data_IF_620117938156
#
_entry.id   IF_620117938156
#
_cell.length_a   1.000
_cell.length_b   1.000
_cell.length_c   1.000
_cell.angle_alpha   90.00
_cell.angle_beta   90.00
_cell.angle_gamma   90.00
#
_symmetry.space_group_name_H-M   'P 1'
#
loop_
_entity.id
_entity.type
_entity.pdbx_description
1 polymer ?
#
# COMPACT_ATOMS: atom_id res chain seq x y z
N UNK A 1 15.87 -24.14 -52.11
CA UNK A 1 14.55 -24.58 -51.41
C UNK A 1 15.27 -25.31 -49.82
N UNK A 2 16.00 -25.39 -49.51
CA UNK A 2 17.05 -25.68 -48.38
C UNK A 2 16.75 -24.68 -47.40
N UNK A 3 16.67 -23.16 -47.92
CA UNK A 3 16.78 -22.11 -46.55
C UNK A 3 15.23 -22.23 -45.77
N UNK A 4 14.05 -22.56 -46.41
CA UNK A 4 12.97 -22.07 -45.55
C UNK A 4 12.39 -22.80 -44.42
N UNK A 5 12.94 -24.15 -44.67
CA UNK A 5 13.03 -25.40 -43.86
C UNK A 5 13.31 -25.13 -42.48
N UNK A 6 14.54 -24.65 -42.53
CA UNK A 6 15.65 -24.57 -41.30
C UNK A 6 14.92 -23.08 -40.35
N UNK A 7 13.98 -22.65 -41.02
CA UNK A 7 13.92 -21.35 -40.01
C UNK A 7 12.06 -21.57 -39.59
N UNK A 8 11.39 -22.76 -40.42
CA UNK A 8 10.26 -22.71 -40.00
C UNK A 8 10.10 -24.50 -38.77
N UNK A 9 11.27 -24.65 -38.64
CA UNK A 9 11.33 -25.58 -37.30
C UNK A 9 11.79 -24.66 -35.90
N UNK A 10 12.09 -23.54 -36.16
CA UNK A 10 12.29 -22.64 -34.86
C UNK A 10 10.93 -22.48 -34.15
N UNK A 11 9.87 -22.52 -34.89
CA UNK A 11 8.47 -22.46 -34.31
C UNK A 11 7.72 -23.69 -33.85
N UNK A 12 8.82 -24.42 -34.07
CA UNK A 12 7.58 -25.96 -33.58
C UNK A 12 8.12 -27.01 -32.16
N UNK A 13 8.23 -26.91 -31.58
CA UNK A 13 8.22 -27.57 -29.98
C UNK A 13 7.47 -28.65 -29.83
N UNK A 14 8.15 -29.91 -30.05
CA UNK A 14 7.22 -31.35 -29.68
C UNK A 14 7.69 -31.94 -28.37
N UNK A 15 6.52 -31.78 -27.38
CA UNK A 15 6.43 -32.83 -26.10
C UNK A 15 6.33 -34.07 -26.55
N UNK A 16 6.93 -35.34 -25.75
CA UNK A 16 6.15 -36.77 -25.74
C UNK A 16 5.11 -36.53 -25.14
N UNK A 17 4.24 -37.33 -25.86
CA UNK A 17 3.35 -37.68 -25.10
C UNK A 17 2.89 -38.12 -23.39
N UNK A 18 3.90 -38.92 -23.16
CA UNK A 18 4.14 -39.41 -21.35
C UNK A 18 4.68 -38.01 -21.22
N UNK A 19 4.96 -36.79 -21.45
CA UNK A 19 5.28 -35.95 -20.49
C UNK A 19 4.31 -34.55 -20.58
N UNK A 20 2.79 -34.78 -21.59
CA UNK A 20 2.19 -33.98 -21.67
C UNK A 20 1.07 -33.87 -20.72
N UNK A 21 1.84 -33.30 -19.71
CA UNK A 21 0.48 -32.90 -18.27
C UNK A 21 -0.34 -31.71 -18.23
N UNK A 22 -0.61 -31.06 -19.18
CA UNK A 22 -1.61 -29.94 -19.63
C UNK A 22 -1.08 -29.63 -21.23
N UNK A 23 -2.57 -29.45 -21.90
CA UNK A 23 -2.25 -29.09 -23.06
C UNK A 23 -2.45 -28.15 -23.20
N UNK A 24 -2.01 -26.47 -22.59
CA UNK A 24 -2.05 -25.51 -22.40
C UNK A 24 -0.65 -25.38 -23.14
N UNK A 25 -0.73 -24.64 -24.60
CA UNK A 25 0.41 -23.66 -25.02
C UNK A 25 1.05 -22.91 -23.85
N UNK A 26 0.87 -22.51 -23.20
CA UNK A 26 1.37 -21.41 -22.52
C UNK A 26 1.84 -22.33 -21.37
N UNK A 27 1.53 -23.45 -20.81
CA UNK A 27 1.88 -24.44 -19.87
C UNK A 27 3.49 -24.84 -20.39
N UNK A 28 3.31 -25.20 -21.85
CA UNK A 28 4.00 -26.04 -22.56
C UNK A 28 5.19 -25.16 -22.72
N UNK A 29 5.08 -24.00 -23.05
CA UNK A 29 6.13 -22.34 -23.36
C UNK A 29 6.92 -22.34 -21.94
N UNK A 30 5.89 -22.12 -21.02
CA UNK A 30 6.51 -21.25 -20.27
C UNK A 30 6.81 -21.95 -18.93
N UNK A 31 6.48 -23.52 -18.34
CA UNK A 31 6.89 -24.51 -17.89
C UNK A 31 8.52 -24.88 -17.40
N UNK A 32 9.87 -24.11 -17.98
CA UNK A 32 10.80 -24.63 -17.91
C UNK A 32 11.48 -23.77 -16.67
N UNK A 33 11.17 -24.12 -15.80
CA UNK A 33 11.55 -23.51 -14.31
C UNK A 33 12.78 -23.62 -14.26
N UNK A 34 13.73 -22.96 -14.74
CA UNK A 34 15.58 -23.15 -14.96
C UNK A 34 15.88 -23.32 -13.44
N UNK A 35 16.56 -23.90 -12.81
CA UNK A 35 17.00 -23.98 -11.35
C UNK A 35 18.58 -24.29 -11.57
N UNK A 36 19.19 -23.79 -11.00
CA UNK A 36 20.99 -23.45 -10.77
C UNK A 36 20.47 -25.31 -11.02
N UNK A 37 21.70 -25.71 -12.04
CA UNK A 37 22.33 -27.33 -11.52
C UNK A 37 23.11 -27.70 -10.16
N UNK A 38 23.46 -26.65 -9.71
CA UNK A 38 24.30 -26.53 -8.73
C UNK A 38 23.38 -27.73 -7.45
N UNK A 39 22.65 -27.96 -7.15
CA UNK A 39 21.23 -28.23 -6.06
C UNK A 39 20.94 -29.36 -6.81
N UNK A 40 20.67 -30.43 -5.65
CA UNK A 40 20.28 -31.57 -5.90
C UNK A 40 18.41 -30.73 -6.06
N UNK A 41 18.05 -31.99 -6.86
CA UNK A 41 16.11 -31.53 -7.45
C UNK A 41 15.62 -32.52 -6.27
N UNK A 42 14.71 -31.72 -5.65
CA UNK A 42 13.44 -32.78 -5.07
C UNK A 42 12.22 -32.62 -5.44
N UNK A 43 11.33 -33.24 -5.16
CA UNK A 43 9.59 -33.32 -5.51
C UNK A 43 8.89 -32.49 -4.13
N UNK A 44 7.99 -31.50 -4.01
CA UNK A 44 7.66 -30.80 -3.03
C UNK A 44 6.69 -32.05 -2.49
N UNK A 45 6.29 -32.91 -3.10
CA UNK A 45 5.45 -34.51 -2.37
C UNK A 45 6.75 -34.97 -1.78
N UNK A 46 7.96 -35.16 -1.56
CA UNK A 46 9.07 -36.11 -1.16
C UNK A 46 8.74 -35.20 0.23
N UNK A 47 8.80 -33.95 0.97
CA UNK A 47 9.04 -32.96 1.88
C UNK A 47 7.85 -32.50 2.69
N UNK A 48 6.74 -32.76 1.67
CA UNK A 48 4.95 -31.30 2.17
C UNK A 48 4.24 -33.20 2.22
N UNK A 49 3.94 -33.29 3.17
CA UNK A 49 2.60 -34.01 3.72
C UNK A 49 1.29 -33.70 3.95
N UNK A 50 0.09 -34.04 2.82
CA UNK A 50 -1.05 -32.93 3.18
C UNK A 50 -1.88 -33.22 4.55
N UNK A 51 -1.51 -31.83 5.60
CA UNK A 51 -2.72 -32.38 6.79
C UNK A 51 -4.24 -31.95 6.58
N UNK A 52 -4.88 -33.30 6.44
CA UNK A 52 -6.83 -33.47 6.45
C UNK A 52 -7.30 -33.59 7.43
N UNK A 53 -6.61 -32.72 8.83
CA UNK A 53 -7.67 -33.03 10.35
C UNK A 53 -8.91 -32.15 10.16
N UNK A 54 -10.02 -32.90 9.60
CA UNK A 54 -10.90 -32.22 9.49
C UNK A 54 -11.77 -32.13 10.83
N UNK A 55 -12.60 -31.06 11.34
CA UNK A 55 -13.21 -30.23 12.03
C UNK A 55 -14.62 -29.94 11.79
N UNK A 56 -15.19 -30.38 12.55
CA UNK A 56 -16.89 -29.84 12.58
C UNK A 56 -17.40 -28.62 13.41
N UNK A 57 -17.42 -27.43 12.84
CA UNK A 57 -17.76 -26.27 13.45
C UNK A 57 -19.07 -26.45 14.09
N UNK A 58 -18.86 -26.27 15.82
CA UNK A 58 -20.24 -25.87 16.76
C UNK A 58 -20.14 -24.88 16.72
N UNK A 59 -21.57 -24.74 17.10
CA UNK A 59 -22.47 -23.42 17.88
C UNK A 59 -22.26 -23.15 19.32
N UNK A 60 -21.74 -21.66 19.67
CA UNK A 60 -21.11 -21.71 20.89
C UNK A 60 -19.72 -21.60 21.10
N UNK A 61 -18.79 -22.05 19.84
CA UNK A 61 -17.51 -22.14 20.25
C UNK A 61 -17.11 -21.02 19.11
N UNK A 62 -16.04 -20.71 19.32
CA UNK A 62 -14.93 -19.51 19.10
C UNK A 62 -14.05 -19.87 18.45
N UNK A 63 -13.48 -19.79 17.28
CA UNK A 63 -13.35 -20.05 15.93
C UNK A 63 -11.71 -18.90 15.19
N UNK A 64 -10.76 -19.00 15.39
CA UNK A 64 -9.68 -17.74 14.66
C UNK A 64 -9.92 -18.68 13.25
N UNK A 65 -9.83 -17.49 12.05
CA UNK A 65 -9.47 -17.65 10.83
C UNK A 65 -8.66 -17.28 9.73
N UNK A 66 -8.16 -17.54 8.79
CA UNK A 66 -6.81 -17.14 8.70
C UNK A 66 -7.57 -16.05 7.24
N UNK A 67 -6.35 -15.64 7.07
CA UNK A 67 -6.32 -14.72 5.51
C UNK A 67 -4.73 -15.32 4.77
N UNK A 68 -4.78 -15.81 3.76
CA UNK A 68 -3.56 -15.69 3.16
C UNK A 68 -3.31 -14.81 2.18
N UNK A 69 -2.39 -13.67 2.21
CA UNK A 69 -2.20 -12.76 1.51
C UNK A 69 -1.61 -13.47 -0.05
N UNK A 70 -2.19 -12.49 -0.87
CA UNK A 70 -1.59 -12.41 -2.40
C UNK A 70 0.00 -11.40 -2.35
N UNK A 71 0.33 -11.76 -3.75
CA UNK A 71 2.08 -10.88 -3.61
C UNK A 71 2.59 -11.13 -2.09
N UNK A 72 2.79 -12.69 -1.68
CA UNK A 72 3.96 -13.12 -1.06
C UNK A 72 3.44 -12.05 0.53
N UNK A 73 2.48 -12.12 0.92
CA UNK A 73 1.96 -10.99 2.10
C UNK A 73 1.69 -11.65 3.80
N UNK A 74 2.43 -13.07 3.25
CA UNK A 74 2.10 -14.24 4.26
C UNK A 74 0.71 -14.80 4.82
N UNK A 75 1.02 -15.63 5.63
CA UNK A 75 -0.74 -15.84 6.88
C UNK A 75 -0.79 -15.18 7.68
N UNK A 76 -1.59 -14.68 7.99
CA UNK A 76 -2.03 -13.38 9.10
C UNK A 76 -3.72 -13.88 9.33
N UNK A 77 -3.88 -13.50 10.72
CA UNK A 77 -5.25 -13.57 11.11
C UNK A 77 -6.10 -12.52 10.65
N UNK A 78 -7.13 -13.49 10.12
CA UNK A 78 -8.33 -13.11 9.26
C UNK A 78 -9.40 -11.97 10.63
N UNK A 79 -10.15 -13.10 11.04
CA UNK A 79 -11.18 -12.16 12.79
C UNK A 79 -11.40 -13.99 13.53
N UNK A 80 -11.60 -13.55 14.06
CA UNK A 80 -12.47 -14.87 15.23
C UNK A 80 -13.84 -14.13 15.39
N UNK A 81 -14.45 -15.92 14.98
CA UNK A 81 -15.94 -15.89 15.11
C UNK A 81 -16.59 -16.34 15.74
N UNK A 82 -17.78 -16.41 16.31
CA UNK A 82 -18.65 -17.82 16.86
C UNK A 82 -19.23 -18.74 15.94
N UNK A 83 -19.15 -20.01 16.13
CA UNK A 83 -19.68 -20.80 15.31
C UNK A 83 -20.73 -20.95 14.53
N UNK A 84 -21.70 -20.28 14.78
CA UNK A 84 -22.97 -20.09 14.47
C UNK A 84 -23.20 -19.51 13.32
N UNK A 85 -21.96 -18.02 13.05
CA UNK A 85 -21.68 -17.70 12.15
C UNK A 85 -20.89 -17.95 11.13
N UNK A 86 -20.41 -18.95 10.96
CA UNK A 86 -19.74 -19.85 9.86
C UNK A 86 -20.40 -20.68 9.12
N UNK A 87 -20.84 -20.51 8.10
CA UNK A 87 -21.54 -21.19 6.98
C UNK A 87 -21.56 -22.26 6.68
N UNK A 88 -19.86 -22.78 6.39
CA UNK A 88 -19.42 -23.82 5.94
C UNK A 88 -19.10 -24.54 7.12
N UNK A 89 -19.67 -25.39 7.54
CA UNK A 89 -19.64 -25.93 9.14
C UNK A 89 -18.38 -27.65 8.83
N UNK A 90 -18.11 -27.82 7.84
CA UNK A 90 -16.75 -28.93 7.44
C UNK A 90 -15.55 -28.24 7.49
N UNK A 91 -14.39 -27.85 8.17
CA UNK A 91 -13.21 -27.15 7.97
C UNK A 91 -12.40 -27.78 8.30
N UNK A 92 -11.58 -27.52 8.02
CA UNK A 92 -9.79 -28.18 8.35
C UNK A 92 -8.87 -27.24 9.23
N UNK A 93 -8.47 -28.21 10.13
CA UNK A 93 -7.77 -27.37 11.25
C UNK A 93 -6.06 -27.21 10.92
N UNK A 94 -5.72 -26.18 11.24
CA UNK A 94 -3.84 -26.02 10.77
C UNK A 94 -3.21 -25.72 12.15
N UNK A 95 -2.03 -26.20 11.90
CA UNK A 95 -1.08 -26.04 13.10
C UNK A 95 0.10 -24.71 12.80
N UNK A 96 0.88 -24.23 13.69
CA UNK A 96 2.12 -23.82 13.81
C UNK A 96 3.27 -24.73 12.82
N UNK A 97 3.58 -23.68 12.24
CA UNK A 97 4.71 -24.21 11.19
C UNK A 97 4.10 -25.26 10.29
N UNK A 98 3.21 -25.38 9.69
CA UNK A 98 2.77 -25.96 8.67
C UNK A 98 2.86 -24.87 7.09
N UNK A 99 3.02 -25.62 6.19
CA UNK A 99 2.61 -24.77 4.92
C UNK A 99 1.63 -24.55 4.60
N UNK A 100 0.71 -23.47 4.23
CA UNK A 100 -0.57 -23.09 3.28
C UNK A 100 -0.11 -22.42 2.25
N UNK A 101 -1.24 -22.96 1.43
CA UNK A 101 -1.08 -22.34 0.05
C UNK A 101 -3.07 -22.10 -0.05
N UNK A 102 -3.17 -21.21 -1.16
CA UNK A 102 -4.66 -21.03 -0.86
C UNK A 102 -4.76 -21.60 -2.52
N UNK A 103 -5.77 -22.47 -3.04
CA UNK A 103 -5.69 -22.66 -4.02
C UNK A 103 -5.98 -21.84 -5.62
N UNK A 104 -6.99 -20.86 -4.40
CA UNK A 104 -7.69 -19.72 -6.10
C UNK A 104 -6.66 -19.13 -6.24
N UNK A 105 -5.67 -18.36 -5.45
CA UNK A 105 -4.96 -17.10 -5.35
C UNK A 105 -3.33 -17.53 -5.32
N UNK A 106 -2.73 -19.23 -5.16
CA UNK A 106 -1.07 -19.45 -5.02
C UNK A 106 -1.11 -18.84 -6.46
N UNK A 107 -1.16 -18.66 -8.19
CA UNK A 107 -1.03 -18.03 -8.97
C UNK A 107 -0.42 -16.71 -8.81
N UNK A 108 -0.87 -15.72 -7.43
CA UNK A 108 -0.99 -14.54 -7.15
C UNK A 108 0.08 -14.41 -6.20
N UNK A 109 0.72 -15.73 -5.27
CA UNK A 109 1.24 -15.75 -4.32
C UNK A 109 1.07 -15.85 -3.03
N UNK A 110 -0.50 -15.92 -2.88
CA UNK A 110 -0.99 -16.34 -1.51
C UNK A 110 -0.66 -17.87 -1.45
N UNK A 111 0.40 -18.31 -0.12
CA UNK A 111 1.26 -19.13 0.13
C UNK A 111 2.36 -18.60 1.56
N UNK A 112 2.49 -19.77 2.95
CA UNK A 112 3.45 -19.62 3.85
C UNK A 112 3.03 -20.43 4.63
N UNK A 113 3.49 -20.44 5.57
CA UNK A 113 3.76 -20.88 7.04
C UNK A 113 3.00 -20.18 8.06
N UNK A 114 2.33 -21.31 8.55
CA UNK A 114 1.16 -21.02 10.17
C UNK A 114 2.09 -20.38 10.89
N UNK A 115 1.93 -19.09 11.44
CA UNK A 115 2.49 -18.26 12.42
C UNK A 115 1.88 -18.80 14.08
N UNK A 116 2.54 -18.76 15.11
CA UNK A 116 2.10 -19.38 16.31
C UNK A 116 0.88 -18.66 16.52
N UNK A 117 0.09 -18.15 16.31
CA UNK A 117 -0.97 -17.14 17.01
C UNK A 117 -2.18 -17.52 16.37
N UNK A 118 -0.98 -18.48 15.02
CA UNK A 118 -2.84 -18.76 14.60
C UNK A 118 -2.53 -20.53 14.38
N UNK A 119 -1.59 -20.81 15.79
CA UNK A 119 -2.36 -22.57 15.73
C UNK A 119 -3.62 -22.84 16.26
N UNK A 120 -4.04 -23.92 15.57
CA UNK A 120 -5.80 -24.11 15.97
C UNK A 120 -6.71 -23.60 15.09
N UNK A 121 -6.30 -22.76 14.04
CA UNK A 121 -7.16 -21.94 13.21
C UNK A 121 -8.13 -22.72 11.78
N UNK A 122 -8.98 -22.87 12.06
CA UNK A 122 -9.66 -23.13 10.96
C UNK A 122 -9.79 -22.44 9.37
N UNK A 123 -9.35 -23.36 8.55
CA UNK A 123 -9.79 -23.18 7.24
C UNK A 123 -10.44 -23.93 6.13
N UNK A 124 -11.13 -23.26 5.28
CA UNK A 124 -11.97 -24.26 4.28
C UNK A 124 -11.07 -25.23 3.46
N UNK A 125 -12.14 -25.74 2.59
CA UNK A 125 -11.28 -26.81 1.56
C UNK A 125 -10.25 -25.93 0.48
N UNK A 126 -10.47 -24.53 0.05
CA UNK A 126 -9.80 -24.17 -0.74
C UNK A 126 -8.39 -23.67 -0.26
N UNK A 127 -8.14 -23.89 0.96
CA UNK A 127 -6.62 -24.01 1.89
C UNK A 127 -6.08 -25.30 1.86
N UNK A 128 -5.03 -25.40 1.64
CA UNK A 128 -3.99 -26.62 1.35
C UNK A 128 -2.87 -26.29 2.40
N UNK A 129 -3.20 -26.76 3.81
CA UNK A 129 -2.28 -26.99 4.82
C UNK A 129 -1.69 -28.09 4.64
N UNK A 130 -0.17 -27.92 4.92
CA UNK A 130 1.07 -29.74 4.90
C UNK A 130 1.80 -29.24 6.09
N UNK A 131 2.26 -30.45 6.38
CA UNK A 131 3.41 -30.57 6.93
C UNK A 131 4.52 -30.92 5.95
N UNK A 132 5.60 -30.00 6.98
CA UNK A 132 7.03 -29.93 6.62
C UNK A 132 7.82 -30.52 6.82
N UNK A 133 8.47 -32.10 6.33
CA UNK A 133 9.40 -32.59 7.24
C UNK A 133 10.85 -31.62 6.87
N UNK A 134 10.83 -31.12 8.37
CA UNK A 134 12.05 -30.50 8.13
C UNK A 134 13.55 -30.94 8.71
N UNK A 135 13.40 -32.06 8.36
CA UNK A 135 14.85 -33.12 8.31
C UNK A 135 15.12 -32.86 7.08
N UNK A 136 14.72 -32.53 5.80
CA UNK A 136 14.79 -32.41 4.55
C UNK A 136 14.99 -30.81 4.31
N UNK A 137 14.03 -30.14 4.26
CA UNK A 137 13.78 -28.49 4.20
C UNK A 137 13.39 -27.75 5.44
N UNK A 138 14.39 -26.78 5.48
CA UNK A 138 14.04 -25.55 6.38
C UNK A 138 12.37 -24.68 5.41
N UNK A 139 11.61 -24.71 7.02
CA UNK A 139 10.00 -24.36 6.29
C UNK A 139 10.30 -22.54 5.62
N UNK A 140 11.47 -21.77 6.11
CA UNK A 140 11.92 -20.11 5.57
C UNK A 140 12.14 -20.30 4.23
N UNK A 141 13.21 -21.09 3.78
CA UNK A 141 13.77 -21.49 2.32
C UNK A 141 12.97 -21.63 1.71
N UNK A 142 11.87 -22.27 2.11
CA UNK A 142 10.75 -23.42 0.94
C UNK A 142 9.96 -22.02 0.66
N UNK A 143 9.56 -21.41 1.51
CA UNK A 143 8.86 -20.26 1.22
C UNK A 143 9.55 -19.46 0.73
N UNK A 144 10.35 -19.08 0.55
CA UNK A 144 11.65 -18.46 -0.32
C UNK A 144 11.12 -18.58 -1.60
N UNK A 145 11.62 -20.08 -2.23
CA UNK A 145 11.70 -20.57 -3.00
C UNK A 145 10.21 -19.97 -3.78
N UNK A 146 8.94 -20.53 -3.31
CA UNK A 146 7.88 -20.55 -3.14
C UNK A 146 7.59 -18.98 -3.94
N UNK A 147 8.11 -17.50 -3.18
CA UNK A 147 8.34 -15.87 -3.62
C UNK A 147 8.54 -15.33 -5.07
N UNK A 148 9.50 -16.81 -5.64
CA UNK A 148 10.37 -16.32 -6.48
C UNK A 148 9.18 -15.79 -7.79
N UNK A 149 9.29 -15.00 -8.94
CA UNK A 149 8.93 -15.02 -10.12
C UNK A 149 8.27 -16.33 -10.99
N UNK A 150 9.45 -16.65 -10.90
CA UNK A 150 9.55 -18.63 -11.88
C UNK A 150 8.81 -19.06 -11.30
N UNK A 151 8.17 -19.20 -9.72
CA UNK A 151 7.78 -20.50 -9.15
C UNK A 151 6.25 -20.06 -9.52
N UNK A 152 5.99 -18.65 -8.86
CA UNK A 152 4.35 -17.99 -8.87
C UNK A 152 4.32 -18.00 -10.76
N UNK A 153 4.88 -17.96 -11.69
CA UNK A 153 4.62 -18.55 -12.99
C UNK A 153 4.32 -19.58 -12.77
N UNK A 154 4.84 -20.55 -12.34
CA UNK A 154 4.88 -22.04 -13.10
C UNK A 154 3.30 -22.34 -12.02
N UNK A 155 3.05 -21.92 -10.73
CA UNK A 155 1.74 -21.92 -10.21
C UNK A 155 0.24 -21.14 -10.90
N UNK A 156 0.68 -20.33 -12.19
CA UNK A 156 -0.23 -19.82 -12.63
C UNK A 156 -0.17 -20.92 -14.03
N UNK A 157 0.50 -21.47 -14.65
CA UNK A 157 0.46 -22.74 -15.31
C UNK A 157 0.01 -23.95 -15.30
N UNK A 158 0.09 -24.28 -13.35
CA UNK A 158 -0.31 -25.55 -13.11
C UNK A 158 -2.71 -25.20 -12.99
N UNK A 159 -2.34 -23.83 -12.84
CA UNK A 159 -3.73 -23.68 -12.83
C UNK A 159 -5.04 -24.06 -13.89
N UNK A 160 -6.00 -24.68 -13.74
CA UNK A 160 -6.62 -24.89 -14.51
C UNK A 160 -8.18 -24.62 -14.48
N UNK A 161 -8.74 -23.87 -15.48
CA UNK A 161 -10.49 -23.43 -15.20
C UNK A 161 -10.85 -21.89 -16.10
N UNK A 162 -12.05 -21.99 -16.30
CA UNK A 162 -12.26 -20.92 -16.87
C UNK A 162 -12.80 -19.68 -16.29
N UNK A 163 -11.81 -18.06 -16.60
CA UNK A 163 -12.06 -16.89 -16.24
C UNK A 163 -11.17 -16.90 -14.39
N UNK A 164 -11.85 -15.84 -13.78
CA UNK A 164 -10.97 -15.62 -12.24
C UNK A 164 -10.96 -16.44 -11.75
N UNK A 165 -11.23 -17.87 -11.67
CA UNK A 165 -11.38 -19.20 -10.16
C UNK A 165 -10.92 -19.79 -10.72
N UNK A 166 -9.26 -20.29 -11.44
CA UNK A 166 -8.55 -21.23 -11.98
C UNK A 166 -8.25 -21.51 -10.33
N UNK A 167 -7.88 -23.01 -10.63
CA UNK A 167 -6.94 -23.66 -8.74
C UNK A 167 -6.26 -24.03 -9.12
N UNK A 168 -4.99 -24.00 -8.28
CA UNK A 168 -4.00 -24.89 -8.60
C UNK A 168 -4.05 -26.16 -8.37
N UNK A 169 -3.86 -27.70 -9.48
CA UNK A 169 -3.85 -28.81 -8.85
C UNK A 169 -2.91 -29.22 -8.18
N UNK A 170 -3.51 -29.59 -6.78
CA UNK A 170 -2.62 -30.18 -5.73
C UNK A 170 -1.46 -31.10 -6.51
N UNK A 171 -1.55 -32.20 -7.41
CA UNK A 171 -1.04 -33.42 -7.96
C UNK A 171 0.25 -33.13 -8.51
N UNK A 172 -0.10 -31.62 -9.56
CA UNK A 172 0.87 -31.11 -10.49
C UNK A 172 1.66 -30.09 -9.01
N UNK A 173 0.95 -29.52 -8.21
CA UNK A 173 1.90 -28.94 -7.25
C UNK A 173 2.76 -29.70 -6.44
N UNK A 174 2.17 -30.59 -6.05
CA UNK A 174 3.10 -31.52 -5.62
C UNK A 174 4.44 -32.22 -6.28
N UNK A 175 4.03 -32.40 -7.73
CA UNK A 175 5.26 -32.78 -8.59
C UNK A 175 6.55 -32.11 -9.02
N UNK A 176 5.89 -30.85 -8.48
CA UNK A 176 6.78 -29.66 -8.53
C UNK A 176 8.06 -30.08 -8.59
N UNK A 177 9.99 -30.02 -8.84
CA UNK A 177 11.08 -30.32 -8.55
C UNK A 177 11.36 -28.99 -8.17
N UNK A 178 11.77 -28.70 -6.86
CA UNK A 178 12.79 -27.37 -6.39
C UNK A 178 13.87 -27.73 -5.92
N UNK A 179 14.90 -27.22 -6.41
CA UNK A 179 16.30 -27.29 -5.59
C UNK A 179 16.26 -26.81 -3.92
N UNK A 180 16.86 -28.49 -3.39
CA UNK A 180 17.25 -28.49 -2.02
C UNK A 180 18.81 -28.86 -1.14
N UNK A 181 19.38 -27.85 -1.34
CA UNK A 181 20.58 -27.74 -0.83
C UNK A 181 20.89 -28.99 0.45
N UNK A 182 22.16 -28.70 1.39
CA UNK A 182 22.08 -29.43 2.60
C UNK A 182 21.25 -28.10 3.30
N UNK A 183 20.83 -29.00 4.10
CA UNK A 183 19.72 -27.39 5.48
C UNK A 183 21.13 -27.00 5.82
N UNK A 184 22.18 -26.73 6.17
CA UNK A 184 23.22 -26.07 6.30
C UNK A 184 23.34 -24.96 5.52
N UNK A 185 23.12 -25.17 3.88
CA UNK A 185 23.11 -24.11 2.87
C UNK A 185 22.01 -22.81 2.77
N UNK A 186 20.61 -24.37 3.53
CA UNK A 186 19.42 -23.58 3.38
C UNK A 186 19.10 -22.23 4.45
N UNK A 187 19.88 -22.91 5.74
CA UNK A 187 20.15 -22.04 6.50
C UNK A 187 20.91 -20.68 6.41
N UNK A 188 22.04 -20.79 5.75
CA UNK A 188 22.64 -19.87 5.75
C UNK A 188 21.82 -18.97 4.19
N UNK A 189 21.39 -19.16 3.11
CA UNK A 189 20.55 -18.56 2.71
C UNK A 189 19.61 -17.83 3.21
N UNK A 190 18.94 -18.46 4.13
CA UNK A 190 17.67 -17.31 4.85
C UNK A 190 18.22 -16.47 5.53
N UNK A 191 19.46 -17.06 6.37
CA UNK A 191 19.97 -16.18 7.56
C UNK A 191 20.55 -14.70 6.86
N UNK A 192 20.62 -15.10 5.29
CA UNK A 192 21.53 -13.53 4.51
C UNK A 192 20.54 -13.05 3.73
N UNK A 193 19.21 -13.80 3.58
CA UNK A 193 18.14 -12.92 3.38
C UNK A 193 17.64 -11.96 4.25
N UNK A 194 17.08 -12.78 5.56
CA UNK A 194 16.52 -12.37 6.26
C UNK A 194 17.63 -10.80 7.42
N UNK A 195 19.11 -10.85 7.07
CA UNK A 195 19.97 -9.70 7.57
C UNK A 195 19.78 -8.86 6.45
N UNK A 196 19.44 -8.89 5.76
CA UNK A 196 19.10 -7.77 4.61
C UNK A 196 17.66 -7.07 4.86
N UNK A 197 17.20 -7.64 5.12
CA UNK A 197 15.40 -7.87 5.53
C UNK A 197 15.32 -6.72 6.59
N UNK A 198 16.30 -7.22 7.78
CA UNK A 198 16.69 -6.99 9.28
C UNK A 198 16.75 -5.12 8.86
N UNK A 199 17.77 -5.39 7.79
CA UNK A 199 18.67 -3.80 7.76
C UNK A 199 17.47 -2.83 6.88
N UNK A 200 16.77 -3.37 6.73
CA UNK A 200 15.68 -2.60 5.62
C UNK A 200 14.53 -2.02 6.24
N UNK A 201 14.24 -3.01 7.85
CA UNK A 201 13.66 -2.58 9.05
C UNK A 201 13.71 -1.66 9.94
N UNK A 202 15.60 -1.84 9.68
CA UNK A 202 15.95 -0.68 10.49
C UNK A 202 15.97 0.73 10.33
N UNK A 203 16.22 1.03 9.12
CA UNK A 203 15.92 1.89 8.13
C UNK A 203 14.80 2.57 8.16
N UNK A 204 13.64 1.57 8.04
CA UNK A 204 12.47 1.96 7.68
C UNK A 204 11.61 3.17 9.18
N UNK A 205 12.37 1.71 10.35
CA UNK A 205 11.98 2.38 11.76
C UNK A 205 12.71 3.78 11.44
N UNK A 206 14.14 3.97 11.35
CA UNK A 206 14.54 5.75 11.66
C UNK A 206 13.99 6.71 10.88
N UNK A 207 13.51 6.20 9.72
CA UNK A 207 12.59 7.16 8.51
C UNK A 207 11.54 7.02 9.36
N UNK A 208 10.57 6.54 10.20
CA UNK A 208 9.10 6.66 11.10
C UNK A 208 10.01 7.78 11.93
N UNK A 209 10.90 7.34 12.76
CA UNK A 209 11.09 8.49 14.05
C UNK A 209 11.89 9.65 14.02
N UNK A 210 12.52 10.15 12.43
CA UNK A 210 12.50 11.44 11.95
C UNK A 210 11.59 11.98 11.28
N UNK A 211 10.42 11.28 10.73
CA UNK A 211 8.77 11.74 10.52
C UNK A 211 8.27 12.37 11.48
N UNK A 212 8.58 11.80 12.65
CA UNK A 212 7.97 12.34 14.07
C UNK A 212 8.64 13.28 14.16
N UNK A 213 9.80 13.74 15.00
CA UNK A 213 10.67 14.47 15.08
C UNK A 213 10.51 15.92 14.17
N UNK A 214 9.68 15.37 12.70
CA UNK A 214 9.52 16.79 12.14
C UNK A 214 8.93 17.74 12.74
N UNK A 215 7.44 17.30 13.19
CA UNK A 215 6.62 17.77 13.79
C UNK A 215 6.54 18.20 15.12
N UNK A 216 7.49 17.64 16.04
CA UNK A 216 7.71 17.82 17.53
C UNK A 216 8.69 19.11 17.57
N UNK A 217 9.83 19.82 16.40
CA UNK A 217 10.67 20.49 15.93
C UNK A 217 9.70 21.85 15.32
N UNK A 218 8.82 21.67 14.86
CA UNK A 218 7.30 22.41 14.20
C UNK A 218 6.73 22.95 15.72
N UNK A 219 6.40 22.02 16.50
CA UNK A 219 6.02 22.79 17.76
C UNK A 219 6.31 23.19 18.23
N UNK A 220 7.51 22.90 18.53
CA UNK A 220 8.56 23.43 19.21
C UNK A 220 8.82 24.92 19.18
N UNK A 221 9.72 25.00 17.91
CA UNK A 221 9.78 26.27 17.44
C UNK A 221 8.92 27.60 17.05
N UNK A 222 7.57 26.74 16.64
CA UNK A 222 6.50 27.47 16.30
C UNK A 222 5.61 28.07 17.28
N UNK A 223 6.24 27.74 18.82
CA UNK A 223 5.54 27.53 20.27
C UNK A 223 3.92 26.67 19.95
N UNK A 224 3.52 26.08 18.99
CA UNK A 224 2.39 25.93 18.55
C UNK A 224 1.88 24.81 19.96
N UNK A 225 0.69 25.21 20.65
CA UNK A 225 0.04 24.57 21.56
C UNK A 225 -1.54 23.92 21.12
N UNK A 226 -1.77 23.03 20.90
CA UNK A 226 -3.34 22.69 20.66
C UNK A 226 -3.94 21.92 21.51
N UNK A 227 -4.97 22.61 22.76
CA UNK A 227 -5.35 21.58 23.83
C UNK A 227 -7.03 22.00 23.26
N UNK A 228 -7.57 20.48 23.62
CA UNK A 228 -8.88 19.97 23.47
C UNK A 228 -9.70 19.85 24.78
N UNK A 229 -10.02 20.71 25.17
CA UNK A 229 -11.12 20.76 26.37
C UNK A 229 -11.55 19.88 26.74
N UNK A 230 -11.55 18.87 27.93
CA UNK A 230 -12.46 17.78 27.46
C UNK A 230 -13.81 18.19 28.29
N UNK A 231 -14.43 17.90 26.82
CA UNK A 231 -15.98 17.32 27.06
C UNK A 231 -16.65 18.59 28.76
N UNK A 232 -17.39 18.91 27.95
CA UNK A 232 -17.93 20.06 29.19
C UNK A 232 -19.04 19.07 29.74
N UNK A 233 -19.16 18.60 30.88
CA UNK A 233 -19.70 17.70 31.77
C UNK A 233 -20.63 18.26 32.27
N UNK A 234 -21.51 18.86 31.71
CA UNK A 234 -23.27 19.69 31.96
C UNK A 234 -23.86 19.85 30.77
N UNK A 235 -24.75 21.08 31.22
CA UNK A 235 -25.71 21.81 30.37
C UNK A 235 -24.86 22.55 29.75
N UNK A 236 -24.16 22.53 28.26
CA UNK A 236 -23.34 24.20 27.42
C UNK A 236 -25.15 24.55 27.05
N UNK A 237 -25.22 25.89 26.89
CA UNK A 237 -25.74 26.62 26.05
C UNK A 237 -24.64 27.53 24.75
N UNK A 238 -25.26 27.09 23.85
CA UNK A 238 -24.90 28.08 22.44
C UNK A 238 -25.80 28.88 22.24
N UNK A 239 -25.45 30.57 22.03
CA UNK A 239 -26.29 30.99 21.07
C UNK A 239 -26.66 31.09 20.24
N UNK A 240 -28.24 31.19 19.68
CA UNK A 240 -28.53 30.69 18.36
C UNK A 240 -28.20 31.40 16.93
N UNK A 241 -27.63 32.24 17.31
CA UNK A 241 -26.56 33.56 16.07
C UNK A 241 -25.17 32.58 16.04
N UNK A 242 -24.78 31.85 16.88
CA UNK A 242 -23.53 31.28 17.03
C UNK A 242 -23.86 29.83 16.60
N UNK A 243 -24.85 29.29 16.20
CA UNK A 243 -24.94 28.22 15.41
C UNK A 243 -24.83 27.89 14.24
N UNK A 244 -23.72 27.71 13.63
CA UNK A 244 -23.08 27.89 12.43
C UNK A 244 -23.25 26.22 11.82
N UNK A 245 -23.64 25.08 12.81
CA UNK A 245 -23.81 23.71 12.52
C UNK A 245 -24.14 23.24 13.86
N UNK A 246 -25.39 22.30 13.51
CA UNK A 246 -25.94 21.15 14.48
C UNK A 246 -24.75 20.10 14.88
N UNK A 247 -24.20 19.87 14.93
CA UNK A 247 -23.21 18.61 15.28
C UNK A 247 -22.47 19.47 16.34
N UNK A 248 -22.55 18.30 17.69
CA UNK A 248 -22.05 18.32 19.21
C UNK A 248 -20.93 18.38 18.69
N UNK A 249 -20.44 17.50 18.31
CA UNK A 249 -18.76 17.34 18.28
C UNK A 249 -18.11 18.32 18.19
N UNK A 250 -18.87 19.25 16.94
CA UNK A 250 -18.33 20.64 16.21
C UNK A 250 -18.12 21.34 17.42
N UNK A 251 -19.83 21.35 17.98
CA UNK A 251 -19.77 22.46 18.98
C UNK A 251 -19.17 22.39 20.49
N UNK A 252 -18.66 20.87 20.50
CA UNK A 252 -17.82 21.10 21.66
C UNK A 252 -16.15 20.64 21.33
N UNK A 253 -15.67 21.08 20.21
CA UNK A 253 -14.64 21.32 19.46
C UNK A 253 -14.01 22.29 19.78
N UNK A 254 -14.40 22.86 20.69
CA UNK A 254 -13.10 24.21 21.25
C UNK A 254 -12.00 24.12 21.44
N UNK A 255 -11.27 23.49 20.13
CA UNK A 255 -9.73 23.71 20.21
C UNK A 255 -8.95 24.55 20.49
N UNK A 256 -8.73 25.10 21.61
CA UNK A 256 -7.63 25.84 21.80
C UNK A 256 -6.59 26.52 21.28
N UNK A 257 -6.19 26.97 20.45
CA UNK A 257 -4.76 27.13 19.40
C UNK A 257 -4.53 28.37 20.19
N UNK A 258 -3.12 27.69 20.29
CA UNK A 258 -2.04 28.84 20.67
C UNK A 258 -0.93 29.02 20.05
N UNK A 259 -0.37 29.99 19.62
CA UNK A 259 1.35 29.81 18.88
C UNK A 259 2.03 31.01 19.74
N UNK A 260 3.84 30.80 19.23
CA UNK A 260 4.07 31.67 19.34
C UNK A 260 4.11 32.73 18.76
N UNK A 261 3.92 32.85 17.36
CA UNK A 261 4.40 33.96 16.48
C UNK A 261 2.76 34.02 16.67
N UNK A 262 2.22 35.38 15.73
CA UNK A 262 1.32 35.75 15.31
C UNK A 262 0.32 34.68 14.54
N UNK A 263 -0.47 34.21 14.45
CA UNK A 263 -1.40 33.39 13.28
C UNK A 263 -2.15 34.31 12.25
N UNK A 264 -2.44 33.33 11.17
CA UNK A 264 -3.48 34.00 10.72
C UNK A 264 -4.18 32.91 9.95
N UNK A 265 -5.55 32.95 9.72
CA UNK A 265 -6.58 32.14 9.00
C UNK A 265 -5.83 31.77 7.73
N UNK A 266 -6.24 30.67 7.54
CA UNK A 266 -5.89 30.46 5.93
C UNK A 266 -6.30 31.23 5.11
N UNK A 267 -7.62 31.66 4.59
CA UNK A 267 -8.08 32.33 3.73
C UNK A 267 -7.36 33.55 3.79
N UNK A 268 -6.43 33.96 4.97
CA UNK A 268 -5.85 35.27 5.02
C UNK A 268 -4.24 34.97 4.64
N UNK A 269 -3.74 33.61 4.50
CA UNK A 269 -2.66 33.06 4.20
C UNK A 269 -2.58 32.83 2.29
N UNK A 270 -3.78 32.71 1.83
CA UNK A 270 -3.65 32.76 -0.03
C UNK A 270 -4.30 33.89 -0.58
N UNK A 271 -3.85 33.99 -1.60
CA UNK A 271 -3.58 34.83 -2.67
C UNK A 271 -4.86 34.68 -3.50
N UNK A 272 -4.80 33.55 -3.83
CA UNK A 272 -5.78 32.93 -4.48
C UNK A 272 -6.25 31.45 -4.95
N UNK A 273 -7.90 31.44 -5.05
CA UNK A 273 -8.52 29.99 -4.38
C UNK A 273 -9.16 29.39 -5.74
N UNK A 274 -8.71 28.52 -6.45
CA UNK A 274 -9.31 28.00 -7.51
C UNK A 274 -10.65 27.30 -7.35
N UNK A 275 -11.82 27.95 -7.50
CA UNK A 275 -13.27 27.51 -6.80
C UNK A 275 -13.81 26.44 -8.63
N UNK A 276 -13.84 24.93 -7.95
CA UNK A 276 -14.26 24.77 -8.74
C UNK A 276 -15.53 24.56 -9.31
N UNK A 277 -16.09 25.44 -8.87
CA UNK A 277 -17.84 25.79 -9.15
C UNK A 277 -18.31 27.38 -9.36
N UNK A 278 -17.60 28.18 -10.50
CA UNK A 278 -18.45 28.54 -10.94
C UNK A 278 -19.75 27.82 -11.89
N UNK A 279 -19.57 27.15 -12.11
CA UNK A 279 -20.67 26.60 -12.93
C UNK A 279 -19.87 25.73 -14.48
N UNK A 280 -19.30 26.72 -15.17
CA UNK A 280 -18.92 27.04 -16.56
C UNK A 280 -17.41 26.55 -17.23
N UNK A 281 -16.41 26.67 -16.22
CA UNK A 281 -15.70 27.22 -17.04
C UNK A 281 -14.79 25.69 -17.07
N UNK A 282 -14.51 25.30 -15.63
CA UNK A 282 -13.48 23.66 -15.56
C UNK A 282 -14.32 22.52 -16.12
N UNK A 283 -15.43 22.30 -16.28
CA UNK A 283 -15.82 20.96 -16.96
C UNK A 283 -15.59 21.43 -18.65
N UNK A 284 -15.70 22.50 -19.01
CA UNK A 284 -15.15 22.75 -20.54
C UNK A 284 -14.07 22.24 -20.97
N UNK A 285 -12.82 22.87 -19.99
CA UNK A 285 -11.39 22.29 -21.06
C UNK A 285 -11.41 20.88 -21.46
N UNK A 286 -11.28 19.93 -20.79
CA UNK A 286 -10.98 18.39 -20.82
C UNK A 286 -12.21 17.92 -21.98
N UNK A 287 -13.67 18.40 -21.43
CA UNK A 287 -14.46 18.52 -22.69
C UNK A 287 -14.41 19.10 -23.91
N UNK A 288 -14.24 20.54 -23.93
CA UNK A 288 -13.92 21.01 -25.53
C UNK A 288 -12.71 20.65 -26.07
N UNK A 289 -11.57 19.96 -25.31
CA UNK A 289 -10.58 19.26 -26.38
C UNK A 289 -10.49 17.92 -25.85
N UNK A 290 -10.99 16.96 -26.59
CA UNK A 290 -11.42 15.62 -26.30
C UNK A 290 -9.86 15.19 -26.55
N UNK A 291 -9.16 15.48 -27.47
CA UNK A 291 -8.03 14.83 -27.88
C UNK A 291 -6.37 15.38 -27.18
N UNK A 292 -6.78 16.60 -26.66
CA UNK A 292 -5.69 16.80 -25.59
C UNK A 292 -5.28 16.24 -24.66
N UNK A 293 -3.90 15.73 -24.61
CA UNK A 293 -3.45 15.07 -23.34
C UNK A 293 -3.40 16.04 -22.16
N UNK A 294 -3.68 15.40 -21.05
CA UNK A 294 -3.45 16.06 -19.32
C UNK A 294 -3.25 15.27 -18.55
N UNK A 295 -2.05 15.68 -17.88
CA UNK A 295 -1.98 15.47 -16.21
C UNK A 295 -2.69 15.27 -15.77
N UNK A 296 -2.93 14.29 -15.53
CA UNK A 296 -4.30 13.93 -14.10
C UNK A 296 -3.77 13.53 -13.10
N UNK A 297 -4.40 14.39 -11.93
CA UNK A 297 -4.22 13.99 -10.45
C UNK A 297 -5.54 14.02 -9.86
N UNK A 298 -5.48 12.70 -9.62
CA UNK A 298 -6.47 12.53 -8.33
C UNK A 298 -5.82 11.63 -7.28
N UNK A 299 -6.97 11.78 -6.06
CA UNK A 299 -6.62 11.37 -4.72
C UNK A 299 -5.40 9.82 -4.93
N UNK A 300 -5.21 9.02 -5.69
CA UNK A 300 -4.76 8.46 -5.51
C UNK A 300 -2.96 8.01 -6.03
N UNK A 301 -3.12 9.41 -6.81
CA UNK A 301 -1.99 9.64 -7.44
C UNK A 301 -0.79 10.62 -6.31
N UNK A 302 -1.53 10.82 -5.04
CA UNK A 302 -0.79 11.69 -4.46
C UNK A 302 -0.20 10.68 -2.68
N UNK A 303 1.28 10.91 -2.71
CA UNK A 303 1.61 9.86 -1.42
C UNK A 303 1.38 10.74 -0.25
N UNK A 304 0.37 9.66 0.83
CA UNK A 304 0.45 10.23 2.04
C UNK A 304 1.37 10.90 2.57
N UNK A 305 1.11 12.08 3.49
CA UNK A 305 1.59 13.08 4.28
C UNK A 305 3.12 12.96 3.82
N UNK A 306 3.50 13.24 2.76
CA UNK A 306 4.76 13.45 1.94
C UNK A 306 4.76 15.03 0.99
N UNK A 307 3.58 15.04 0.41
CA UNK A 307 3.90 16.25 -0.22
C UNK A 307 4.03 15.93 -1.77
N UNK A 308 4.57 14.81 -1.93
CA UNK A 308 4.98 14.21 -2.91
C UNK A 308 3.84 13.10 -4.46
N UNK A 309 4.18 13.50 -5.31
CA UNK A 309 3.25 12.31 -6.46
C UNK A 309 3.90 10.92 -6.48
N UNK A 310 2.68 10.09 -6.42
CA UNK A 310 3.23 8.81 -6.51
C UNK A 310 3.17 9.05 -7.95
N UNK A 311 2.59 8.65 -9.09
CA UNK A 311 2.00 9.15 -9.94
C UNK A 311 1.48 10.24 -10.91
N UNK A 312 1.52 10.71 -12.25
CA UNK A 312 0.88 11.89 -13.00
C UNK A 312 0.79 11.18 -14.27
N UNK A 313 -0.39 10.50 -14.53
CA UNK A 313 -0.40 9.74 -15.53
C UNK A 313 -1.23 10.40 -16.87
N UNK A 314 -0.67 10.27 -17.64
CA UNK A 314 -0.98 11.47 -19.38
C UNK A 314 -2.64 10.74 -20.04
N UNK A 315 -3.47 11.44 -19.74
CA UNK A 315 -4.93 10.77 -20.45
C UNK A 315 -5.74 11.57 -21.07
N UNK A 316 -6.34 11.46 -22.12
CA UNK A 316 -6.45 12.42 -23.28
C UNK A 316 -8.32 12.82 -22.35
N UNK A 317 -8.42 14.28 -23.02
CA UNK A 317 -9.49 14.80 -22.48
C UNK A 317 -10.88 13.72 -22.33
N UNK A 318 -11.12 13.28 -23.27
CA UNK A 318 -12.35 12.18 -23.62
C UNK A 318 -11.96 11.20 -22.54
N UNK A 319 -10.96 10.83 -22.01
CA UNK A 319 -11.06 9.97 -20.99
C UNK A 319 -11.07 10.29 -19.21
N UNK A 320 -11.64 11.34 -19.40
CA UNK A 320 -11.70 12.50 -18.26
C UNK A 320 -13.43 12.51 -17.89
N UNK A 321 -13.94 11.55 -17.11
CA UNK A 321 -15.32 11.65 -16.97
C UNK A 321 -15.71 12.66 -16.01
N UNK A 322 -15.15 13.09 -14.73
CA UNK A 322 -15.45 13.47 -13.84
C UNK A 322 -15.04 15.16 -13.48
N UNK A 323 -15.41 15.58 -12.74
CA UNK A 323 -15.07 17.39 -12.54
C UNK A 323 -13.25 17.46 -12.10
N UNK A 324 -12.80 18.03 -13.46
CA UNK A 324 -11.64 18.86 -12.88
C UNK A 324 -11.15 19.80 -12.37
N UNK A 325 -10.06 20.27 -11.39
CA UNK A 325 -9.52 21.73 -11.81
C UNK A 325 -8.41 21.87 -12.32
N UNK A 326 -7.77 22.80 -12.94
CA UNK A 326 -6.41 23.09 -13.32
C UNK A 326 -5.69 23.58 -12.32
N UNK A 327 -4.30 22.85 -12.13
CA UNK A 327 -3.33 23.47 -11.63
C UNK A 327 -2.43 23.94 -12.39
N UNK A 328 -2.35 25.24 -12.15
CA UNK A 328 -1.33 26.36 -12.45
C UNK A 328 0.09 25.91 -11.84
N UNK A 329 1.09 26.30 -12.34
CA UNK A 329 2.64 26.25 -11.94
C UNK A 329 2.55 27.71 -10.74
N UNK A 330 3.19 27.15 -9.47
CA UNK A 330 3.07 28.06 -8.19
C UNK A 330 1.60 27.91 -7.12
N UNK A 331 1.24 26.58 -7.55
CA UNK A 331 -0.08 26.18 -6.81
C UNK A 331 -0.13 25.01 -5.65
N UNK A 332 -0.85 25.10 -4.71
CA UNK A 332 -0.76 23.83 -3.65
C UNK A 332 -2.10 23.25 -3.99
N UNK A 333 -1.99 22.06 -3.97
CA UNK A 333 -3.60 21.15 -4.42
C UNK A 333 -3.28 20.29 -2.39
N UNK A 334 -4.81 20.18 -2.11
CA UNK A 334 -5.02 19.75 -0.69
C UNK A 334 -6.52 18.83 -1.01
N UNK A 335 -5.94 17.75 -0.43
CA UNK A 335 -7.78 16.91 -0.16
C UNK A 335 -8.35 16.88 0.61
N UNK A 336 -9.89 17.12 0.11
CA UNK A 336 -10.68 17.01 0.97
C UNK A 336 -11.54 15.62 1.30
N UNK A 337 -11.22 14.58 0.85
CA UNK A 337 -11.91 14.06 0.80
C UNK A 337 -10.48 12.83 1.89
N UNK A 338 -11.37 12.21 2.78
CA UNK A 338 -10.35 11.38 3.72
C UNK A 338 -8.88 12.27 4.10
N UNK A 339 -8.99 13.77 5.21
CA UNK A 339 -8.33 14.44 5.55
C UNK A 339 -7.27 14.26 6.32
N UNK A 340 -7.32 12.94 6.68
CA UNK A 340 -6.99 12.70 7.94
C UNK A 340 -5.82 11.85 7.30
N UNK A 341 -5.82 11.48 5.65
CA UNK A 341 -4.31 11.52 5.03
C UNK A 341 -3.46 12.08 4.40
N UNK A 342 -3.89 13.77 4.87
CA UNK A 342 -3.24 14.73 4.44
C UNK A 342 -2.33 14.43 3.53
N UNK A 343 -3.45 14.54 2.07
CA UNK A 343 -2.83 13.98 0.68
C UNK A 343 -2.35 15.67 0.10
N UNK A 344 -1.31 16.50 -0.01
CA UNK A 344 -1.15 17.45 -0.17
C UNK A 344 0.59 17.95 -1.56
N UNK A 345 0.39 18.55 -2.40
CA UNK A 345 1.28 18.13 -3.57
C UNK A 345 1.39 20.33 -4.05
N UNK A 346 2.54 20.45 -4.09
CA UNK A 346 2.95 22.16 -4.66
C UNK A 346 3.47 21.57 -6.09
N UNK A 347 2.98 22.30 -7.12
CA UNK A 347 3.24 22.42 -8.38
C UNK A 347 4.32 23.27 -8.67
N UNK A 348 5.24 22.64 -8.71
CA UNK A 348 6.64 23.48 -9.40
C UNK A 348 7.07 22.58 -10.21
N UNK A 349 6.38 22.15 -11.27
CA UNK A 349 6.78 21.64 -12.54
C UNK A 349 6.52 22.80 -14.10
N UNK A 350 6.97 21.95 -15.18
CA UNK A 350 6.82 23.06 -15.97
C UNK A 350 6.12 22.12 -17.04
N UNK A 351 5.09 21.47 -16.47
CA UNK A 351 3.86 20.47 -17.19
C UNK A 351 2.96 21.32 -17.95
N UNK A 352 2.42 21.53 -18.77
CA UNK A 352 1.76 22.02 -19.28
C UNK A 352 0.16 21.14 -19.06
N UNK A 353 -1.07 21.47 -18.93
CA UNK A 353 -2.60 20.81 -18.96
C UNK A 353 -2.39 20.07 -17.82
N UNK A 354 -1.88 20.51 -16.51
CA UNK A 354 -2.18 19.87 -15.05
C UNK A 354 -3.60 20.06 -14.80
N UNK A 355 -4.77 18.81 -14.76
CA UNK A 355 -5.71 18.88 -14.20
C UNK A 355 -5.97 18.26 -12.96
N UNK A 356 -6.77 18.43 -11.75
CA UNK A 356 -6.52 17.41 -10.89
C UNK A 356 -8.37 17.01 -10.52
N UNK A 357 -8.71 16.22 -9.48
CA UNK A 357 -10.16 15.61 -9.36
C UNK A 357 -10.51 16.91 -8.52
N UNK A 358 -11.58 17.12 -8.53
CA UNK A 358 -12.80 18.10 -8.08
C UNK A 358 -12.55 17.50 -6.48
N UNK A 359 -12.20 16.66 -5.93
CA UNK A 359 -11.70 16.17 -4.76
C UNK A 359 -10.66 17.16 -4.07
N UNK A 360 -10.06 17.48 -4.69
CA UNK A 360 -8.63 18.94 -4.36
C UNK A 360 -9.10 19.87 -4.06
N UNK A 361 -9.04 20.81 -3.06
CA UNK A 361 -8.89 22.25 -3.12
C UNK A 361 -7.50 22.58 -4.33
N UNK A 362 -7.42 23.87 -4.43
CA UNK A 362 -6.21 24.42 -5.32
C UNK A 362 -6.19 25.80 -5.34
N UNK A 363 -4.77 26.21 -4.95
CA UNK A 363 -4.91 27.45 -3.91
C UNK A 363 -3.32 28.04 -4.61
N UNK A 364 -2.98 29.35 -4.39
CA UNK A 364 -1.84 30.12 -4.21
C UNK A 364 -1.85 30.61 -2.68
N UNK A 365 -0.74 30.58 -2.36
CA UNK A 365 -0.39 31.64 -1.11
C UNK A 365 0.42 32.73 -1.21
N UNK A 366 0.39 33.69 -0.88
CA UNK A 366 0.65 35.30 -1.00
C UNK A 366 2.54 35.43 -0.41
N UNK A 367 2.72 35.85 -1.77
CA UNK A 367 4.38 36.16 -1.95
C UNK A 367 4.66 36.38 -0.45
N UNK A 368 4.66 37.23 0.43
CA UNK A 368 5.05 37.17 2.26
C UNK A 368 4.79 35.86 2.85
N UNK A 369 5.08 34.64 2.32
CA UNK A 369 4.90 33.53 2.97
C UNK A 369 6.13 32.73 2.20
N UNK A 370 6.88 32.50 3.13
CA UNK A 370 7.72 31.43 2.24
C UNK A 370 7.58 29.80 1.75
N UNK A 371 7.27 29.56 0.30
CA UNK A 371 6.68 28.27 -0.08
C UNK A 371 6.96 26.75 0.91
N UNK A 372 7.80 26.90 0.98
CA UNK A 372 9.00 25.76 1.22
C UNK A 372 8.50 25.66 2.80
N UNK A 373 8.17 26.59 3.89
CA UNK A 373 7.50 26.84 4.96
C UNK A 373 6.07 26.50 4.80
N UNK A 374 5.46 27.21 4.11
CA UNK A 374 3.80 26.84 3.94
C UNK A 374 3.66 25.09 3.59
N UNK A 375 4.41 24.77 2.57
CA UNK A 375 4.48 23.18 2.51
C UNK A 375 4.12 22.27 3.72
N UNK A 376 5.90 22.59 4.33
CA UNK A 376 6.12 21.88 5.41
C UNK A 376 4.79 22.01 6.51
N UNK A 377 4.45 23.20 6.72
CA UNK A 377 3.42 23.39 7.70
C UNK A 377 1.74 22.66 7.17
N UNK A 378 1.53 22.93 6.54
CA UNK A 378 0.65 22.07 5.39
C UNK A 378 0.68 20.54 5.10
N UNK A 379 1.29 20.15 5.58
CA UNK A 379 1.70 18.66 5.96
C UNK A 379 1.67 18.35 6.98
N UNK A 380 1.51 18.96 8.19
CA UNK A 380 2.35 18.75 9.18
C UNK A 380 0.98 18.39 10.59
N UNK A 381 0.76 18.02 11.51
CA UNK A 381 0.11 17.84 12.90
C UNK A 381 -0.36 18.83 13.06
N UNK A 382 0.56 20.58 12.79
CA UNK A 382 -0.59 21.38 13.34
C UNK A 382 -2.04 21.80 12.08
N UNK A 383 -1.99 20.95 11.26
CA UNK A 383 -2.96 20.81 10.12
C UNK A 383 -4.19 20.21 10.64
N UNK A 384 -3.28 18.86 10.75
CA UNK A 384 -4.37 17.65 10.81
C UNK A 384 -5.24 17.51 12.54
N UNK A 385 -4.59 18.61 13.46
CA UNK A 385 -4.95 18.57 14.98
C UNK A 385 -6.25 19.75 14.90
N UNK A 386 -5.78 20.42 13.76
CA UNK A 386 -7.70 21.28 13.86
C UNK A 386 -8.65 20.84 12.65
N UNK A 387 -8.40 19.73 12.17
CA UNK A 387 -9.38 19.41 11.10
C UNK A 387 -9.98 17.82 11.68
N UNK A 388 -9.73 17.25 12.66
CA UNK A 388 -9.47 16.11 12.86
C UNK A 388 -10.89 15.69 13.10
N UNK A 389 -11.68 16.38 14.12
CA UNK A 389 -13.51 16.30 14.33
C UNK A 389 -14.53 17.04 13.33
N UNK A 390 -13.70 17.79 12.76
CA UNK A 390 -14.36 18.66 12.00
C UNK A 390 -14.52 18.09 10.41
N UNK A 391 -14.32 17.02 10.48
CA UNK A 391 -14.97 16.42 9.03
C UNK A 391 -16.37 15.33 9.07
N UNK A 392 -17.13 15.45 8.29
CA UNK A 392 -18.25 15.43 7.47
C UNK A 392 -18.57 13.97 6.64
N UNK A 393 -19.36 12.72 7.12
CA UNK A 393 -20.05 11.95 6.44
C UNK A 393 -19.02 10.91 7.30
N UNK A 394 -20.27 9.48 7.39
CA UNK A 394 -19.31 8.42 8.47
C UNK A 394 -18.71 7.63 7.25
N UNK A 395 -18.66 6.74 6.34
CA UNK A 395 -17.84 6.65 5.16
C UNK A 395 -16.59 6.70 4.07
N UNK A 396 -17.15 8.07 3.98
CA UNK A 396 -16.02 8.86 3.20
C UNK A 396 -16.10 10.64 3.93
N UNK A 397 -15.10 10.97 5.07
CA UNK A 397 -15.23 12.21 5.32
C UNK A 397 -14.64 13.00 4.89
N UNK A 398 -15.48 14.23 4.49
CA UNK A 398 -15.09 15.36 4.48
C UNK A 398 -14.34 15.98 5.18
N UNK A 399 -13.74 17.53 4.35
CA UNK A 399 -13.80 18.54 5.33
C UNK A 399 -14.24 19.67 4.29
N UNK A 400 -15.14 20.70 4.37
CA UNK A 400 -15.81 21.57 4.08
C UNK A 400 -14.57 23.09 3.38
N UNK A 401 -14.66 23.77 2.63
CA UNK A 401 -14.13 24.94 2.29
C UNK A 401 -14.01 25.86 3.77
N UNK A 402 -15.19 26.18 4.05
CA UNK A 402 -15.08 26.85 5.45
C UNK A 402 -14.33 26.17 6.36
N UNK A 403 -14.36 25.06 6.46
CA UNK A 403 -13.25 24.15 7.71
C UNK A 403 -12.05 24.97 7.45
N UNK A 404 -11.41 24.86 6.15
CA UNK A 404 -10.43 24.69 5.92
C UNK A 404 -9.91 25.80 5.33
N UNK A 405 -10.72 26.85 5.37
CA UNK A 405 -10.12 28.44 5.43
C UNK A 405 -10.10 29.31 6.96
N UNK A 406 -10.76 28.51 7.77
CA UNK A 406 -10.55 28.96 9.46
C UNK A 406 -9.45 28.22 10.16
N UNK A 407 -9.02 27.40 9.32
CA UNK A 407 -7.54 27.29 10.13
C UNK A 407 -6.11 27.98 10.70
N UNK A 408 -6.05 28.32 11.41
CA UNK A 408 -4.83 28.91 12.18
C UNK A 408 -3.45 28.59 11.75
N UNK A 409 -2.79 29.57 10.79
CA UNK A 409 -1.58 29.07 10.27
C UNK A 409 -0.60 30.20 11.45
N UNK A 410 0.39 29.43 11.74
CA UNK A 410 1.59 30.76 12.57
C UNK A 410 2.76 31.13 11.72
N UNK A 411 2.68 32.62 11.43
CA UNK A 411 3.39 33.11 10.44
C UNK A 411 4.63 34.01 11.05
N UNK A 412 5.40 32.82 11.37
CA UNK A 412 6.96 33.75 11.62
C UNK A 412 7.77 34.70 10.91
N UNK A 413 8.47 35.09 11.56
CA UNK A 413 9.48 36.14 10.37
C UNK A 413 10.39 35.69 9.23
N UNK A 414 10.21 35.84 8.09
CA UNK A 414 10.46 35.29 6.91
C UNK A 414 12.26 35.03 6.72
N UNK A 415 13.39 35.03 7.58
CA UNK A 415 14.39 34.54 8.29
C UNK A 415 13.79 32.98 8.75
N UNK A 416 13.08 33.08 10.08
CA UNK A 416 12.69 32.17 10.66
C UNK A 416 11.94 30.71 9.95
N UNK A 417 10.99 31.57 8.96
CA UNK A 417 10.50 30.59 7.45
C UNK A 417 11.41 29.83 7.11
N UNK A 418 12.33 30.77 6.44
CA UNK A 418 13.36 29.69 5.75
C UNK A 418 14.44 28.73 6.75
N UNK A 419 14.79 28.89 7.71
CA UNK A 419 15.13 28.40 8.70
C UNK A 419 15.09 26.89 8.71
N UNK A 420 13.72 27.37 9.22
CA UNK A 420 12.95 25.84 9.92
C UNK A 420 12.45 25.44 8.60
N UNK A 421 12.58 25.77 7.11
CA UNK A 421 12.01 25.09 6.23
C UNK A 421 13.14 24.16 5.70
N UNK A 422 14.43 25.01 5.43
CA UNK A 422 15.47 24.15 5.02
C UNK A 422 16.22 22.59 6.24
N UNK A 423 15.32 23.06 7.77
CA UNK A 423 16.24 22.28 8.29
C UNK A 423 15.31 20.89 8.08
N UNK A 424 13.85 20.94 7.88
CA UNK A 424 13.12 20.37 7.33
C UNK A 424 13.15 19.43 6.40
N UNK A 425 13.37 20.43 4.85
CA UNK A 425 13.84 19.65 3.82
C UNK A 425 14.80 18.71 4.05
N UNK A 426 15.97 18.93 4.86
CA UNK A 426 17.33 18.29 4.72
C UNK A 426 16.50 16.66 6.04
N UNK A 427 15.97 17.15 6.58
CA UNK A 427 15.70 15.56 7.77
C UNK A 427 14.89 15.11 6.31
N UNK A 428 13.36 15.89 5.73
CA UNK A 428 12.84 15.00 4.91
C UNK A 428 13.54 14.48 3.67
N UNK A 429 15.30 14.85 3.21
CA UNK A 429 15.74 14.39 2.16
C UNK A 429 16.02 12.72 2.80
N UNK A 430 16.81 13.16 4.45
CA UNK A 430 17.60 11.89 4.79
C UNK A 430 16.21 10.91 4.93
N UNK A 431 15.11 11.17 5.22
CA UNK A 431 14.02 9.86 5.25
C UNK A 431 13.50 9.09 3.83
N UNK A 432 13.99 10.01 3.10
CA UNK A 432 13.82 10.00 1.59
C UNK A 432 14.90 8.88 0.94
N UNK A 433 16.03 8.95 1.28
CA UNK A 433 17.14 7.79 1.38
C UNK A 433 17.18 6.85 2.23
N UNK A 434 16.68 6.55 3.28
CA UNK A 434 16.11 5.64 4.17
C UNK A 434 15.59 4.99 3.66
N UNK A 435 14.03 5.16 2.91
CA UNK A 435 13.19 4.65 2.02
C UNK A 435 13.23 4.05 1.41
N UNK A 436 14.43 4.71 0.25
CA UNK A 436 14.64 4.29 -1.27
C UNK A 436 16.14 3.00 -0.84
N UNK A 437 16.64 3.18 -0.03
CA UNK A 437 17.81 1.89 0.86
C UNK A 437 16.84 1.22 1.28
N UNK A 438 16.11 1.27 2.02
CA UNK A 438 15.48 -0.01 2.91
C UNK A 438 14.17 -0.71 1.16
N UNK A 439 14.00 0.05 0.33
CA UNK A 439 13.32 -0.74 -0.93
C UNK A 439 14.33 -1.55 -1.19
N UNK A 440 15.72 -0.68 -2.14
CA UNK A 440 16.50 -1.32 -2.71
C UNK A 440 17.01 -2.92 -1.76
N UNK A 441 17.32 -2.73 -0.56
CA UNK A 441 17.84 -3.59 0.52
C UNK A 441 16.81 -5.44 0.17
N UNK A 442 15.07 -4.77 0.25
CA UNK A 442 14.44 -5.71 0.16
C UNK A 442 14.73 -6.74 -1.25
N UNK A 443 14.63 -5.59 -2.59
CA UNK A 443 14.94 -6.49 -3.74
C UNK A 443 15.96 -6.29 -3.62
N UNK A 444 16.96 -6.42 -3.43
CA UNK A 444 18.34 -6.90 -3.75
C UNK A 444 18.40 -8.55 -3.11
N UNK A 445 17.63 -8.42 -1.38
CA UNK A 445 17.68 -9.50 -0.80
C UNK A 445 17.05 -10.89 -1.51
N UNK A 446 15.89 -10.46 -2.49
CA UNK A 446 15.47 -11.44 -3.25
C UNK A 446 15.84 -11.49 -4.32
N UNK A 447 16.41 -10.35 -5.22
CA UNK A 447 17.23 -10.91 -6.15
C UNK A 447 18.45 -12.05 -6.00
N UNK A 448 19.30 -11.79 -4.50
CA UNK A 448 20.57 -12.62 -4.77
C UNK A 448 20.27 -13.83 -4.09
N UNK A 449 18.77 -13.99 -3.71
CA UNK A 449 18.36 -15.26 -3.48
C UNK A 449 18.01 -16.07 -4.92
N UNK A 450 16.88 -15.48 -5.54
CA UNK A 450 17.10 -16.10 -6.85
C UNK A 450 18.10 -16.48 -7.92
N UNK A 451 19.53 -15.32 -7.98
CA UNK A 451 20.81 -15.93 -8.82
C UNK A 451 21.32 -17.03 -8.17
N UNK A 452 20.80 -17.26 -6.99
CA UNK A 452 21.64 -18.34 -5.92
C UNK A 452 20.99 -19.28 -6.39
N UNK A 453 19.67 -19.78 -6.63
CA UNK A 453 19.00 -21.04 -7.03
C UNK A 453 18.73 -21.16 -8.30
N UNK A 454 18.57 -20.06 -9.19
CA UNK A 454 18.59 -19.92 -10.56
C UNK A 454 19.63 -19.70 -11.74
N UNK A 455 20.82 -19.50 -11.10
CA UNK A 455 22.01 -19.65 -11.78
C UNK A 455 23.15 -20.23 -11.24
#
# INVERSE_FOLDING_TARGET
MGGDMLNAMKYISTVPFSGLFNWSVQYLNDSKIVFSKAYPMMRIGEFLKRNKTAVTIQDGVKYKRVTIKVRNGGVVPRDEVMGENIGTKKQFLVSKGQFILSKIDARNGAMGIIPTELDGAVVTQDFLPYNIDTTKVNPQYFVLVCTTKQFIAFCQSCSSGTTNRQRVDEAQFLNIKVPVPSLEEQNKLVEEYNKQLAIAADAELLAIKKHRNINSLLFAELGVKISKDNVLNGLSTVAFSALDRWDIAYLQNTAKYTAKYKSLRFENCIDHFMKGFDGKSLRMETYKTPTRDFHYIGMEHIEKATGQLIDAPIVKGSQIKSQTVTIPNGYFIYGKLRPYLNKYWYNNTNWDNIVCSSELFVFRIKDSINTRFFEVVLGSDIIQEQIADLTSGARMPRITEEVFMNIQIPIPPLDVQKDLADQIYKITGEIKELRNSALQKRTDALKNFETQIFE
#
